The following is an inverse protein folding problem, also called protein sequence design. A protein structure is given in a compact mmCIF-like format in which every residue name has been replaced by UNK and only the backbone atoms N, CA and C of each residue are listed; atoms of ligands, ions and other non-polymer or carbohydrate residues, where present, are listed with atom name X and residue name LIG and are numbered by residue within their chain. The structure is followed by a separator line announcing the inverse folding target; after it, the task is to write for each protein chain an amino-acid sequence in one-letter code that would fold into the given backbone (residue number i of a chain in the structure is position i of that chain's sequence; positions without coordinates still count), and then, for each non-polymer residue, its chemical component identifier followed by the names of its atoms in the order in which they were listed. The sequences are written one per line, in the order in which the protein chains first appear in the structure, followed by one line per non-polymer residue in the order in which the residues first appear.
data_IF_528068040954
#
_entry.id   IF_528068040954
#
_cell.length_a   1.000
_cell.length_b   1.000
_cell.length_c   1.000
_cell.angle_alpha   90.00
_cell.angle_beta   90.00
_cell.angle_gamma   90.00
#
_symmetry.space_group_name_H-M   'P 1'
#
loop_
_entity.id
_entity.type
_entity.pdbx_description
1 polymer ?
#
# COMPACT_ATOMS: atom_id res chain seq x y z
N UNK A 1 -13.75 -3.76 -13.05
CA UNK A 1 -14.65 -3.41 -11.22
C UNK A 1 -13.99 -4.66 -10.44
N UNK A 2 -14.48 -5.81 -11.22
CA UNK A 2 -14.35 -6.63 -10.63
C UNK A 2 -12.86 -7.48 -9.64
N UNK A 3 -11.93 -7.28 -11.04
CA UNK A 3 -10.26 -7.72 -10.67
C UNK A 3 -9.88 -6.22 -9.63
N UNK A 4 -10.04 -5.35 -9.58
CA UNK A 4 -9.98 -4.27 -8.59
C UNK A 4 -10.60 -4.46 -7.32
N UNK A 5 -11.54 -4.97 -6.87
CA UNK A 5 -12.01 -5.61 -5.79
C UNK A 5 -11.62 -6.57 -5.07
N UNK A 6 -11.34 -7.31 -6.04
CA UNK A 6 -10.27 -8.67 -5.68
C UNK A 6 -9.29 -8.09 -5.28
N UNK A 7 -8.01 -7.34 -5.80
CA UNK A 7 -6.92 -7.18 -5.89
C UNK A 7 -6.81 -6.70 -4.49
N UNK A 8 -7.86 -5.36 -4.18
CA UNK A 8 -8.45 -4.70 -2.81
C UNK A 8 -8.39 -5.70 -1.36
N UNK A 9 -9.54 -6.66 -2.02
CA UNK A 9 -9.36 -7.78 -0.77
C UNK A 9 -8.24 -8.43 -0.58
N UNK A 10 -7.20 -8.87 -1.61
CA UNK A 10 -6.13 -9.73 -1.32
C UNK A 10 -4.99 -8.63 -0.37
N UNK A 11 -5.16 -7.81 -1.01
CA UNK A 11 -4.11 -7.01 -0.54
C UNK A 11 -4.51 -6.50 0.98
N UNK A 12 -5.77 -6.08 1.11
CA UNK A 12 -6.16 -6.26 2.53
C UNK A 12 -6.17 -7.22 3.53
N UNK A 13 -5.89 -8.71 2.75
CA UNK A 13 -6.22 -9.51 3.54
C UNK A 13 -4.40 -10.21 3.71
N UNK A 14 -3.25 -9.95 2.80
CA UNK A 14 -1.72 -9.40 3.11
C UNK A 14 -1.67 -9.22 4.15
N UNK A 15 -2.62 -7.30 3.95
CA UNK A 15 -1.70 -6.48 4.96
C UNK A 15 -2.05 -6.74 6.54
N UNK A 16 -3.25 -7.50 6.73
CA UNK A 16 -3.82 -8.47 7.70
C UNK A 16 -3.00 -8.89 8.44
N UNK A 17 -2.57 -10.13 7.92
CA UNK A 17 -1.28 -11.16 7.29
C UNK A 17 -0.14 -10.25 8.26
N UNK A 18 -0.05 -9.94 7.35
CA UNK A 18 1.41 -8.99 7.99
C UNK A 18 1.27 -8.20 9.34
N UNK A 19 0.27 -7.70 9.66
CA UNK A 19 0.24 -7.06 10.62
C UNK A 19 0.16 -8.23 12.23
N UNK A 20 -0.58 -9.33 11.86
CA UNK A 20 -0.69 -10.65 13.13
C UNK A 20 0.90 -11.09 12.87
N UNK A 21 1.68 -11.57 11.72
CA UNK A 21 2.87 -12.02 11.78
C UNK A 21 4.14 -11.20 12.14
N UNK A 22 3.89 -9.74 12.24
CA UNK A 22 5.31 -9.09 12.25
C UNK A 22 5.06 -8.58 13.87
N UNK A 23 6.08 -8.22 14.75
CA UNK A 23 5.84 -8.30 16.09
C UNK A 23 5.42 -6.54 16.23
N UNK A 24 4.54 -6.53 17.07
CA UNK A 24 3.79 -5.29 17.34
C UNK A 24 4.96 -4.26 17.82
N UNK A 25 4.93 -3.75 16.99
CA UNK A 25 5.74 -2.06 16.68
C UNK A 25 5.09 -1.13 17.86
N UNK A 26 5.88 -1.18 18.97
CA UNK A 26 5.70 -0.14 19.90
C UNK A 26 6.86 0.23 20.01
N UNK A 27 7.17 1.69 20.10
CA UNK A 27 8.52 2.34 19.86
C UNK A 27 9.58 2.06 21.07
N UNK A 28 9.19 1.11 22.10
CA UNK A 28 9.87 0.99 23.24
C UNK A 28 10.13 -0.38 22.98
N UNK A 29 9.69 -1.23 21.90
CA UNK A 29 10.25 -2.34 21.73
C UNK A 29 10.97 -2.53 20.30
N UNK A 30 11.17 -1.77 19.68
CA UNK A 30 11.94 -1.34 18.24
C UNK A 30 13.27 -3.16 18.29
N UNK A 31 14.25 -2.71 19.62
CA UNK A 31 15.23 -3.43 19.84
C UNK A 31 14.82 -4.64 19.42
N UNK A 32 13.62 -5.28 20.02
CA UNK A 32 13.38 -6.81 19.87
C UNK A 32 12.33 -6.93 18.36
N UNK A 33 12.94 -6.33 17.70
CA UNK A 33 12.20 -6.63 15.94
C UNK A 33 13.34 -7.53 15.64
N UNK A 34 14.39 -7.38 16.02
CA UNK A 34 15.65 -7.58 15.48
C UNK A 34 16.15 -9.32 16.53
N UNK A 35 15.62 -9.25 17.62
CA UNK A 35 15.44 -10.44 18.20
C UNK A 35 14.44 -11.46 17.80
N UNK A 36 13.19 -10.71 17.42
CA UNK A 36 12.36 -11.76 16.94
C UNK A 36 12.45 -12.52 15.38
N UNK A 37 12.92 -11.56 14.75
CA UNK A 37 13.65 -12.27 13.33
C UNK A 37 14.85 -13.36 13.66
N UNK A 38 15.72 -13.57 14.88
CA UNK A 38 16.19 -14.41 15.06
C UNK A 38 15.83 -15.64 16.06
N UNK A 39 14.62 -15.26 16.52
CA UNK A 39 13.82 -16.27 17.35
C UNK A 39 13.12 -17.08 16.08
N UNK A 40 12.02 -16.66 15.76
CA UNK A 40 11.33 -16.53 14.41
C UNK A 40 11.16 -16.62 13.41
N UNK A 41 12.51 -16.69 12.18
CA UNK A 41 13.14 -15.85 11.17
C UNK A 41 11.96 -16.49 10.23
N UNK A 42 11.21 -17.38 10.32
CA UNK A 42 10.06 -18.28 9.06
C UNK A 42 8.94 -16.97 9.46
N UNK A 43 8.69 -16.77 10.49
CA UNK A 43 6.79 -15.88 10.63
C UNK A 43 7.35 -14.48 10.42
N UNK A 44 8.69 -13.88 10.47
CA UNK A 44 9.15 -12.93 9.91
C UNK A 44 9.29 -12.59 8.42
N UNK A 45 9.68 -13.65 8.06
CA UNK A 45 10.04 -13.84 6.18
C UNK A 45 8.18 -13.53 6.01
N UNK A 46 7.58 -14.23 6.21
CA UNK A 46 6.07 -14.48 5.77
C UNK A 46 5.11 -12.86 6.31
N UNK A 47 5.63 -12.34 7.36
CA UNK A 47 5.02 -10.96 7.74
C UNK A 47 5.58 -10.03 6.19
N UNK A 48 7.13 -10.01 6.40
CA UNK A 48 7.70 -9.24 5.32
C UNK A 48 7.16 -8.97 3.81
N UNK A 49 6.95 -10.25 3.44
CA UNK A 49 6.31 -11.04 2.02
C UNK A 49 4.93 -10.55 1.85
N UNK A 50 3.84 -10.62 2.82
CA UNK A 50 2.74 -10.11 2.98
C UNK A 50 2.91 -8.89 3.36
N UNK A 51 3.62 -8.10 3.73
CA UNK A 51 4.05 -6.35 3.78
C UNK A 51 4.11 -5.93 2.03
N UNK A 52 5.29 -6.69 2.21
CA UNK A 52 5.26 -6.53 0.53
C UNK A 52 4.81 -6.62 -0.93
N UNK A 53 3.68 -7.45 -0.46
CA UNK A 53 2.85 -7.61 -1.66
C UNK A 53 1.38 -6.63 -1.37
N UNK A 54 0.83 -6.56 0.08
CA UNK A 54 0.45 -5.27 0.27
C UNK A 54 0.47 -4.17 0.05
N UNK A 55 1.43 -3.98 0.06
CA UNK A 55 2.13 -2.60 -0.57
C UNK A 55 2.41 -1.98 -2.04
N UNK A 56 2.83 -3.55 -2.66
CA UNK A 56 2.60 -3.01 -4.01
C UNK A 56 1.34 -3.11 -4.49
N UNK A 57 0.52 -3.11 -4.10
CA UNK A 57 -1.60 -3.69 -4.66
C UNK A 57 -1.36 -2.12 -4.16
N UNK A 58 -1.55 -2.17 -2.90
CA UNK A 58 -1.92 -0.33 -2.77
C UNK A 58 -1.40 0.48 -3.24
N UNK A 59 0.19 0.44 -3.62
CA UNK A 59 0.50 1.95 -3.85
C UNK A 59 0.10 1.78 -6.05
N UNK A 60 -0.72 0.84 -6.58
CA UNK A 60 -1.62 1.18 -8.01
C UNK A 60 -2.29 1.58 -7.41
N UNK A 61 -3.13 1.77 -6.54
CA UNK A 61 -4.43 2.66 -5.93
C UNK A 61 -4.42 3.72 -5.16
N UNK A 62 -3.38 4.35 -4.70
CA UNK A 62 -2.40 5.39 -4.77
C UNK A 62 -2.14 5.99 -6.11
N UNK A 63 -1.55 5.60 -6.95
CA UNK A 63 -0.72 6.20 -7.87
C UNK A 63 -2.41 6.07 -9.24
N UNK A 64 -3.25 5.02 -8.75
CA UNK A 64 -4.61 5.65 -9.71
C UNK A 64 -5.26 6.98 -9.19
N UNK A 65 -5.64 6.81 -7.95
CA UNK A 65 -6.17 7.92 -7.21
C UNK A 65 -5.73 9.61 -7.30
N UNK A 66 -4.23 9.29 -6.95
CA UNK A 66 -3.73 10.38 -7.59
C UNK A 66 -3.58 10.78 -8.97
N UNK A 67 -3.35 10.02 -9.91
CA UNK A 67 -3.93 10.52 -11.21
C UNK A 67 -4.98 11.05 -11.92
N UNK A 68 -6.05 10.54 -10.90
CA UNK A 68 -7.52 10.75 -11.10
C UNK A 68 -7.92 11.91 -10.31
N UNK A 69 -7.60 12.20 -9.17
CA UNK A 69 -7.29 13.54 -8.77
C UNK A 69 -6.64 14.54 -9.53
N UNK A 70 -5.74 14.53 -9.89
CA UNK A 70 -5.17 15.44 -11.25
C UNK A 70 -5.99 16.19 -12.16
N UNK A 71 -6.40 14.98 -12.63
CA UNK A 71 -7.10 14.96 -13.98
C UNK A 71 -8.46 15.64 -13.87
N UNK A 72 -9.11 15.56 -12.38
CA UNK A 72 -10.16 16.01 -12.38
C UNK A 72 -10.31 17.46 -12.20
N UNK A 73 -9.01 18.01 -11.12
CA UNK A 73 -8.28 19.32 -10.89
C UNK A 73 -7.99 20.27 -11.88
N UNK A 74 -7.19 19.87 -12.83
CA UNK A 74 -7.07 19.94 -14.13
C UNK A 74 -7.63 20.08 -15.72
N UNK A 75 -8.13 18.64 -15.76
CA UNK A 75 -9.33 19.21 -16.88
C UNK A 75 -10.81 18.73 -16.30
N UNK A 76 -11.57 18.98 -15.32
CA UNK A 76 -12.97 19.09 -15.21
C UNK A 76 -13.79 17.67 -15.39
N UNK A 77 -12.64 16.71 -15.43
CA UNK A 77 -13.28 15.32 -16.27
C UNK A 77 -14.13 14.26 -15.35
N UNK A 78 -15.56 14.22 -15.06
CA UNK A 78 -16.51 13.34 -14.50
C UNK A 78 -16.11 12.27 -13.59
N UNK A 79 -16.18 12.39 -12.47
CA UNK A 79 -15.45 11.20 -11.42
C UNK A 79 -16.82 9.73 -11.89
N UNK A 80 -15.92 8.56 -11.95
CA UNK A 80 -16.38 7.67 -12.61
C UNK A 80 -16.31 6.59 -11.34
N UNK A 81 -17.25 5.40 -11.09
CA UNK A 81 -17.08 4.45 -10.04
C UNK A 81 -15.77 4.15 -9.71
N UNK A 82 -14.70 3.70 -11.14
CA UNK A 82 -13.81 3.63 -10.27
C UNK A 82 -13.03 4.21 -9.66
N UNK A 83 -13.01 5.89 -9.00
CA UNK A 83 -12.86 6.51 -8.30
C UNK A 83 -12.79 6.65 -6.96
N UNK A 84 -14.36 5.35 -6.37
CA UNK A 84 -14.53 5.53 -5.48
C UNK A 84 -14.11 3.79 -5.07
N UNK A 85 -13.74 3.29 -5.65
CA UNK A 85 -12.99 2.06 -5.71
C UNK A 85 -11.14 2.58 -5.28
N UNK A 86 -10.76 3.28 -5.84
CA UNK A 86 -9.25 3.86 -5.52
C UNK A 86 -9.32 4.53 -4.39
N UNK A 87 -10.46 5.20 -3.78
CA UNK A 87 -10.49 5.61 -2.55
C UNK A 87 -10.84 4.88 -1.66
N UNK A 88 -10.95 3.59 -1.87
CA UNK A 88 -11.63 2.60 -1.14
C UNK A 88 -10.33 2.28 -0.11
N UNK A 89 -9.01 2.30 -0.99
CA UNK A 89 -7.97 1.44 -0.35
C UNK A 89 -7.29 2.64 0.97
N UNK A 90 -7.86 3.93 0.99
CA UNK A 90 -7.51 4.83 2.45
C UNK A 90 -8.16 4.10 3.27
N UNK A 91 -9.96 3.49 3.21
CA UNK A 91 -10.63 2.43 4.09
C UNK A 91 -9.78 1.32 4.19
N UNK A 92 -8.66 0.67 3.18
CA UNK A 92 -8.66 -0.75 3.74
C UNK A 92 -7.37 -0.22 4.74
N UNK A 93 -6.80 0.90 5.01
CA UNK A 93 -5.37 1.59 5.83
C UNK A 93 -5.87 1.74 7.59
N UNK A 94 -7.39 2.40 7.05
CA UNK A 94 -8.17 3.20 8.15
C UNK A 94 -8.58 1.34 8.99
N UNK A 95 -9.24 0.90 8.47
CA UNK A 95 -9.27 -1.07 8.92
C UNK A 95 -8.28 -1.57 9.91
N UNK A 96 -7.06 -1.57 9.04
CA UNK A 96 -5.48 -2.11 9.40
C UNK A 96 -4.99 -1.05 10.34
N UNK A 97 -5.04 0.01 10.90
CA UNK A 97 -4.84 0.83 11.66
C UNK A 97 -5.27 0.48 13.21
N UNK A 98 -6.25 0.10 13.38
CA UNK A 98 -7.59 -0.58 14.46
C UNK A 98 -6.32 -1.81 15.11
N UNK A 99 -5.88 -2.57 14.61
CA UNK A 99 -5.23 -3.44 14.85
C UNK A 99 -3.60 -3.28 15.19
N UNK A 100 -2.65 -2.27 14.57
CA UNK A 100 -1.54 -1.73 14.47
C UNK A 100 -1.30 -0.31 13.98
N UNK A 101 -0.94 0.73 14.96
CA UNK A 101 -1.00 1.65 13.94
C UNK A 101 0.46 2.41 13.28
N UNK A 102 1.64 1.60 13.84
CA UNK A 102 3.04 2.06 13.36
C UNK A 102 3.21 1.07 12.13
N UNK A 103 2.60 -0.07 11.91
CA UNK A 103 2.91 -1.26 10.91
C UNK A 103 1.76 -0.27 10.03
N UNK A 104 0.68 -0.15 9.92
CA UNK A 104 0.07 0.45 9.14
C UNK A 104 0.26 1.66 8.37
N UNK A 105 0.78 3.16 9.74
CA UNK A 105 1.56 3.87 9.17
C UNK A 105 2.83 3.93 8.54
N UNK A 106 3.81 2.75 8.02
CA UNK A 106 4.64 2.17 7.53
C UNK A 106 4.08 1.46 6.16
N UNK A 107 2.76 0.85 6.43
CA UNK A 107 2.48 0.79 5.38
C UNK A 107 2.09 1.39 4.31
N UNK A 108 1.32 2.17 4.52
CA UNK A 108 0.67 3.62 4.09
C UNK A 108 2.08 4.79 3.50
N UNK A 109 3.20 5.01 4.45
CA UNK A 109 4.46 5.37 3.69
C UNK A 109 4.62 4.87 2.46
N UNK A 110 5.26 3.75 2.67
CA UNK A 110 5.83 2.49 1.87
C UNK A 110 5.13 2.59 0.17
N UNK A 111 3.56 2.73 0.40
CA UNK A 111 2.65 2.61 -0.39
C UNK A 111 2.82 3.86 -1.49
N UNK A 112 2.74 4.91 -0.66
CA UNK A 112 2.57 6.70 -1.30
C UNK A 112 3.97 6.45 -1.65
N UNK A 113 5.00 6.31 -1.24
CA UNK A 113 6.54 6.38 -1.66
C UNK A 113 6.69 5.38 -3.34
N UNK A 114 6.10 4.07 -3.04
CA UNK A 114 6.01 3.18 -4.45
C UNK A 114 5.42 3.72 -5.24
N UNK A 115 4.34 4.33 -4.89
CA UNK A 115 3.28 4.58 -6.02
C UNK A 115 3.55 6.21 -6.62
N UNK A 116 4.44 7.00 -5.73
CA UNK A 116 4.92 8.34 -6.48
C UNK A 116 6.06 7.83 -7.31
N UNK A 117 6.59 6.93 -6.80
CA UNK A 117 8.29 6.62 -8.10
C UNK A 117 7.50 5.96 -9.01
N UNK A 118 6.36 5.19 -9.19
CA UNK A 118 5.52 4.18 -10.31
C UNK A 118 5.63 5.53 -10.98
N UNK A 119 4.78 6.21 -10.83
CA UNK A 119 4.36 7.63 -11.74
C UNK A 119 5.58 8.47 -12.31
N UNK A 120 7.29 8.60 -11.87
CA UNK A 120 8.06 9.28 -11.78
C UNK A 120 8.99 7.95 -13.51
N UNK A 121 8.67 7.38 -13.07
CA UNK A 121 9.51 6.13 -14.14
C UNK A 121 8.34 5.76 -15.56
N UNK A 122 7.02 6.15 -15.59
CA UNK A 122 6.38 6.02 -15.99
C UNK A 122 6.42 7.57 -16.97
N UNK A 123 6.56 8.45 -16.09
CA UNK A 123 7.15 9.55 -17.25
C UNK A 123 8.07 9.79 -17.93
N UNK A 124 9.29 9.66 -17.57
CA UNK A 124 10.95 9.19 -17.71
C UNK A 124 10.43 8.24 -19.26
N UNK A 125 10.09 7.36 -19.08
CA UNK A 125 9.51 5.99 -19.85
C UNK A 125 9.43 7.09 -21.23
N UNK A 126 8.18 7.34 -21.00
CA UNK A 126 7.26 7.81 -21.86
C UNK A 126 8.38 9.49 -22.81
N UNK A 127 9.15 10.19 -21.53
CA UNK A 127 10.43 11.00 -22.59
C UNK A 127 11.34 10.48 -23.29
N UNK A 128 11.47 9.09 -22.87
CA UNK A 128 12.80 8.31 -23.74
C UNK A 128 12.23 7.60 -24.64
N UNK A 129 10.55 7.28 -25.04
CA UNK A 129 9.82 7.03 -26.26
C UNK A 129 9.45 8.13 -27.45
N UNK A 130 9.68 9.18 -27.04
CA UNK A 130 9.89 10.37 -27.92
C UNK A 130 8.24 10.82 -28.10
N UNK A 131 6.95 10.96 -26.82
CA UNK A 131 5.32 11.43 -27.01
C UNK A 131 5.38 12.49 -26.22
#
# INVERSE_FOLDING_TARGET
MLKKILLLLFAFVCGYIAISLLPRANLDNLPYIVSDLIMNPVRFFIGMLAFIMTTSVLSTFVKSAYEQTLYWIMKKQQLTASVAIDYSSIFCYLLLMRKSILIAIFLLIFSLVMGVLSIERSKEVLEERGY
#
